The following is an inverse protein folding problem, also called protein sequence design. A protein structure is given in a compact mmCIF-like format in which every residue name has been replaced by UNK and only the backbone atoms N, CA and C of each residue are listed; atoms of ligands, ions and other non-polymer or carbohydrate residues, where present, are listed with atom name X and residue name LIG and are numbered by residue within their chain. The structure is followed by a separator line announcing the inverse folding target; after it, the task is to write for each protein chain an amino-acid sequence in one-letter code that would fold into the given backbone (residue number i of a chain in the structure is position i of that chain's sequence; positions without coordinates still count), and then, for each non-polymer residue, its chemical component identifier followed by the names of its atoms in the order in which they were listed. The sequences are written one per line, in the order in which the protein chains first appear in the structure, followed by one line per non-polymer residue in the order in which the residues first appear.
data_IF_556896458656
#
_entry.id   IF_556896458656
#
_cell.length_a   1.000
_cell.length_b   1.000
_cell.length_c   1.000
_cell.angle_alpha   90.00
_cell.angle_beta   90.00
_cell.angle_gamma   90.00
#
_symmetry.space_group_name_H-M   'P 1'
#
loop_
_entity.id
_entity.type
_entity.pdbx_description
1 polymer ?
#
# COMPACT_ATOMS: atom_id res chain seq x y z
N UNK A 1 -16.15 -23.40 65.91
CA UNK A 1 -17.45 -23.97 64.89
C UNK A 1 -18.94 -23.46 65.45
N UNK A 2 -20.03 -23.34 64.93
CA UNK A 2 -19.85 -22.44 63.42
C UNK A 2 -20.95 -21.23 63.04
N UNK A 3 -20.34 -21.12 61.79
CA UNK A 3 -21.45 -20.39 61.30
C UNK A 3 -22.09 -18.67 61.08
N UNK A 4 -21.25 -17.93 60.16
CA UNK A 4 -21.82 -17.37 59.34
C UNK A 4 -22.75 -16.46 59.22
N UNK A 5 -22.51 -15.34 58.69
CA UNK A 5 -23.99 -14.55 57.89
C UNK A 5 -23.18 -13.21 57.08
N UNK A 6 -22.53 -12.94 56.23
CA UNK A 6 -22.28 -11.94 55.51
C UNK A 6 -23.34 -11.53 54.59
N UNK A 7 -24.28 -10.88 54.08
CA UNK A 7 -25.14 -10.16 53.23
C UNK A 7 -24.39 -8.87 52.78
N UNK A 8 -23.89 -9.21 51.26
CA UNK A 8 -24.27 -7.96 50.62
C UNK A 8 -25.19 -8.40 49.14
N UNK A 9 -25.54 -7.07 49.47
CA UNK A 9 -26.75 -7.44 48.09
C UNK A 9 -26.23 -7.09 46.47
N UNK A 10 -26.55 -8.33 46.10
CA UNK A 10 -26.47 -8.07 44.54
C UNK A 10 -27.47 -7.27 44.05
N UNK A 11 -26.65 -6.31 43.01
CA UNK A 11 -27.30 -5.33 42.07
C UNK A 11 -26.97 -5.73 40.67
N UNK A 12 -27.99 -5.67 39.87
CA UNK A 12 -28.47 -6.40 38.93
C UNK A 12 -28.13 -6.18 37.47
N UNK A 13 -27.94 -7.11 36.82
CA UNK A 13 -27.44 -6.55 35.53
C UNK A 13 -28.27 -6.97 34.84
N UNK A 14 -28.71 -5.76 33.73
CA UNK A 14 -29.88 -6.27 32.64
C UNK A 14 -29.42 -4.09 31.90
N UNK A 15 -28.94 -4.60 30.42
CA UNK A 15 -28.87 -4.05 29.45
C UNK A 15 -27.78 -4.14 28.18
N UNK A 16 -28.04 -5.79 27.37
CA UNK A 16 -27.59 -5.63 26.27
C UNK A 16 -28.31 -4.67 24.79
N UNK A 17 -27.98 -4.65 24.61
CA UNK A 17 -28.19 -3.60 23.40
C UNK A 17 -27.83 -4.46 21.98
N UNK A 18 -28.92 -4.98 21.65
CA UNK A 18 -28.63 -5.97 20.63
C UNK A 18 -28.29 -5.22 18.95
N UNK A 19 -27.35 -4.93 18.58
CA UNK A 19 -27.05 -4.18 16.88
C UNK A 19 -27.16 -5.09 15.59
N UNK A 20 -28.28 -5.37 15.14
CA UNK A 20 -28.80 -6.05 14.41
C UNK A 20 -27.17 -5.70 13.17
N UNK A 21 -27.11 -6.96 12.63
CA UNK A 21 -26.34 -7.26 11.22
C UNK A 21 -26.91 -7.45 10.35
N UNK A 22 -27.05 -6.83 9.33
CA UNK A 22 -28.06 -7.21 8.36
C UNK A 22 -26.68 -7.73 7.27
N UNK A 23 -27.12 -9.06 6.87
CA UNK A 23 -25.98 -10.13 5.85
C UNK A 23 -27.01 -10.40 4.65
N UNK A 24 -25.90 -9.80 3.44
CA UNK A 24 -26.40 -10.61 2.23
C UNK A 24 -25.49 -10.11 1.09
N UNK A 25 -24.69 -10.60 0.61
CA UNK A 25 -24.29 -11.48 -0.25
C UNK A 25 -24.23 -10.80 -1.88
N UNK A 26 -23.19 -11.02 -2.22
CA UNK A 26 -22.91 -11.48 -4.16
C UNK A 26 -23.60 -10.25 -5.48
N UNK A 27 -22.33 -9.59 -5.27
CA UNK A 27 -21.83 -9.61 -6.97
C UNK A 27 -20.82 -8.94 -7.30
N UNK A 28 -19.91 -8.80 -7.34
CA UNK A 28 -19.13 -8.31 -9.09
C UNK A 28 -19.53 -8.50 -10.09
N UNK A 29 -19.47 -7.90 -11.21
CA UNK A 29 -18.70 -7.30 -11.61
C UNK A 29 -18.34 -6.10 -12.64
N UNK A 30 -17.35 -5.47 -12.82
CA UNK A 30 -17.16 -4.59 -14.04
C UNK A 30 -16.88 -3.52 -14.04
N UNK A 31 -15.77 -2.63 -14.26
CA UNK A 31 -15.22 -1.30 -15.01
C UNK A 31 -16.73 -0.30 -15.31
N UNK A 32 -16.14 1.08 -15.06
CA UNK A 32 -16.05 2.39 -15.44
C UNK A 32 -15.37 3.43 -14.50
N UNK A 33 -14.42 3.93 -14.76
CA UNK A 33 -14.53 5.13 -15.47
C UNK A 33 -14.67 6.30 -15.22
N UNK A 34 -13.56 7.29 -15.38
CA UNK A 34 -14.17 8.57 -15.29
C UNK A 34 -13.04 9.45 -13.39
N UNK A 35 -12.62 9.73 -12.96
CA UNK A 35 -11.79 10.83 -14.26
C UNK A 35 -10.44 11.85 -12.93
N UNK A 36 -9.65 12.12 -13.28
CA UNK A 36 -9.32 13.36 -12.49
C UNK A 36 -8.30 13.64 -12.58
N UNK A 37 -7.56 14.13 -14.02
CA UNK A 37 -6.12 15.48 -13.36
C UNK A 37 -5.13 14.75 -13.98
N UNK A 38 -4.35 14.86 -14.99
CA UNK A 38 -3.17 14.94 -15.18
C UNK A 38 -2.96 15.77 -16.27
N UNK A 39 -2.24 17.27 -16.01
CA UNK A 39 -1.81 18.29 -17.01
C UNK A 39 -1.41 17.77 -18.47
N UNK A 40 -2.37 18.58 -19.28
CA UNK A 40 -1.67 18.62 -20.70
C UNK A 40 -0.71 19.36 -20.91
N UNK A 41 0.36 19.64 -21.21
CA UNK A 41 1.18 20.34 -21.65
C UNK A 41 1.22 20.37 -22.81
N UNK A 42 0.67 21.94 -23.95
CA UNK A 42 0.84 22.36 -24.76
C UNK A 42 1.57 21.84 -25.94
N UNK A 43 1.28 21.21 -26.87
CA UNK A 43 2.04 21.20 -28.38
C UNK A 43 1.38 22.08 -29.15
N UNK A 44 2.31 23.62 -29.48
CA UNK A 44 1.53 23.81 -30.53
C UNK A 44 1.63 23.84 -32.00
N UNK A 45 0.39 23.83 -32.40
CA UNK A 45 -0.05 23.27 -33.81
C UNK A 45 0.37 24.32 -34.72
N UNK A 46 1.53 24.84 -35.24
CA UNK A 46 1.90 25.26 -36.40
C UNK A 46 1.10 25.41 -37.59
N UNK A 47 0.38 26.62 -37.56
CA UNK A 47 -0.53 26.17 -38.65
C UNK A 47 0.14 26.74 -39.80
N UNK A 48 -0.15 25.91 -40.73
CA UNK A 48 0.10 26.16 -42.74
C UNK A 48 -1.08 26.96 -42.85
N UNK A 49 -0.05 28.16 -43.53
CA UNK A 49 -0.75 29.59 -44.03
C UNK A 49 -1.32 28.86 -45.47
N UNK A 50 -2.34 28.96 -45.33
CA UNK A 50 -3.20 28.79 -46.93
C UNK A 50 -2.66 30.05 -47.71
N UNK A 51 -1.88 30.39 -48.60
CA UNK A 51 -1.51 31.24 -49.73
C UNK A 51 -2.80 31.29 -51.02
N UNK A 52 -4.03 32.68 -50.09
CA UNK A 52 -4.87 33.30 -51.00
C UNK A 52 -4.19 33.14 -52.46
N UNK A 53 -4.75 33.02 -53.05
CA UNK A 53 -4.52 33.20 -54.49
C UNK A 53 -5.31 34.46 -54.87
N UNK A 54 -4.41 35.94 -55.36
CA UNK A 54 -5.06 37.24 -55.67
C UNK A 54 -5.64 37.09 -56.91
N UNK A 55 -6.47 36.57 -57.07
CA UNK A 55 -6.71 37.37 -58.31
C UNK A 55 -7.29 39.43 -58.74
N UNK A 56 -6.66 39.50 -60.01
CA UNK A 56 -6.66 41.10 -59.70
C UNK A 56 -5.56 41.60 -61.10
N UNK A 57 -6.46 42.13 -62.36
CA UNK A 57 -5.74 42.60 -62.89
C UNK A 57 -6.40 42.52 -64.72
N UNK A 58 -7.64 42.91 -64.98
CA UNK A 58 -7.65 42.76 -66.38
C UNK A 58 -6.77 43.68 -66.76
N UNK A 59 -6.13 44.08 -67.50
CA UNK A 59 -4.97 44.99 -68.43
C UNK A 59 -5.48 45.01 -69.84
N UNK A 60 -6.62 45.69 -70.27
CA UNK A 60 -6.75 45.75 -71.63
C UNK A 60 -5.64 45.97 -72.62
N UNK A 61 -5.08 45.61 -73.66
CA UNK A 61 -4.28 46.61 -74.62
C UNK A 61 -4.88 46.18 -75.71
N UNK A 62 -5.55 47.13 -76.39
CA UNK A 62 -6.19 46.78 -77.73
C UNK A 62 -5.26 47.65 -79.19
N UNK A 63 -4.49 46.56 -79.64
CA UNK A 63 -3.54 46.72 -80.45
C UNK A 63 -4.94 46.82 -81.84
N UNK A 64 -5.38 47.61 -82.42
CA UNK A 64 -5.76 47.75 -83.43
C UNK A 64 -5.20 47.59 -84.79
N UNK A 65 -5.43 46.45 -85.52
CA UNK A 65 -4.95 46.42 -87.19
C UNK A 65 -6.19 45.76 -87.98
N UNK A 66 -6.37 46.53 -88.67
CA UNK A 66 -7.60 46.66 -90.55
C UNK A 66 -7.63 45.34 -91.00
N UNK A 67 -9.11 45.95 -91.17
CA UNK A 67 -10.17 45.35 -91.84
C UNK A 67 -11.45 44.20 -91.36
N UNK A 68 -12.87 44.58 -91.04
CA UNK A 68 -13.37 43.80 -90.62
C UNK A 68 -14.77 44.50 -90.56
N UNK A 69 -15.64 43.92 -91.07
CA UNK A 69 -16.91 44.67 -90.98
C UNK A 69 -17.61 44.27 -89.80
N UNK A 70 -18.81 45.73 -89.43
CA UNK A 70 -19.15 45.34 -88.16
C UNK A 70 -20.17 44.44 -87.64
N UNK A 71 -20.66 43.27 -88.91
CA UNK A 71 -21.57 42.43 -88.52
C UNK A 71 -20.18 40.99 -88.67
N UNK A 72 -19.28 41.19 -88.82
CA UNK A 72 -18.11 40.14 -88.35
C UNK A 72 -17.29 40.33 -86.88
N UNK A 73 -17.21 41.64 -86.66
CA UNK A 73 -16.41 41.15 -85.17
C UNK A 73 -17.69 40.99 -83.88
N UNK A 74 -19.04 40.86 -84.29
CA UNK A 74 -19.87 40.25 -83.27
C UNK A 74 -19.24 39.29 -83.36
N UNK A 75 -19.51 38.59 -84.45
CA UNK A 75 -19.59 36.87 -84.44
C UNK A 75 -18.24 36.31 -83.99
N UNK A 76 -17.06 37.08 -84.39
CA UNK A 76 -16.24 37.02 -83.64
C UNK A 76 -15.41 37.20 -82.24
N UNK A 77 -15.74 38.42 -81.73
CA UNK A 77 -16.63 38.49 -80.50
C UNK A 77 -16.91 37.81 -79.83
N UNK A 78 -18.28 36.83 -80.16
CA UNK A 78 -18.97 35.84 -79.51
C UNK A 78 -18.41 34.66 -79.39
N UNK A 79 -17.74 34.36 -80.97
CA UNK A 79 -17.17 33.25 -81.15
C UNK A 79 -15.41 32.76 -80.07
N UNK A 80 -14.70 34.22 -80.04
CA UNK A 80 -13.67 34.32 -78.59
C UNK A 80 -14.37 34.18 -77.58
N UNK A 81 -15.22 35.30 -76.99
CA UNK A 81 -16.22 35.23 -76.22
C UNK A 81 -16.35 33.46 -75.45
N UNK A 82 -17.24 32.91 -76.45
CA UNK A 82 -17.68 31.60 -75.85
C UNK A 82 -16.36 30.52 -75.87
N UNK A 83 -15.43 30.72 -77.16
CA UNK A 83 -14.02 29.43 -76.67
C UNK A 83 -13.29 29.78 -75.50
N UNK A 84 -13.23 31.37 -74.94
CA UNK A 84 -12.93 31.61 -73.47
C UNK A 84 -13.86 31.06 -72.36
N UNK A 85 -15.15 31.14 -72.89
CA UNK A 85 -15.72 30.69 -71.70
C UNK A 85 -15.68 29.05 -71.66
N UNK A 86 -16.07 28.33 -72.70
CA UNK A 86 -15.52 27.13 -73.41
C UNK A 86 -14.30 26.47 -72.31
N UNK A 87 -12.81 27.67 -72.52
CA UNK A 87 -11.58 27.00 -71.74
C UNK A 87 -11.70 27.22 -70.51
N UNK A 88 -12.42 28.25 -69.77
CA UNK A 88 -12.71 28.83 -68.79
C UNK A 88 -13.50 27.32 -67.94
N UNK A 89 -14.72 27.00 -68.54
CA UNK A 89 -15.03 25.91 -68.01
C UNK A 89 -14.86 24.49 -67.69
N UNK A 90 -13.74 24.23 -68.93
CA UNK A 90 -12.65 23.07 -69.07
C UNK A 90 -11.65 23.20 -67.62
N UNK A 91 -11.23 24.59 -67.92
CA UNK A 91 -10.32 24.63 -66.77
C UNK A 91 -11.03 24.36 -65.07
N UNK A 92 -11.78 24.89 -64.95
CA UNK A 92 -13.14 24.69 -63.52
C UNK A 92 -13.09 23.36 -63.55
N UNK A 93 -13.57 22.63 -64.50
CA UNK A 93 -14.03 21.09 -64.47
C UNK A 93 -12.39 20.46 -64.05
N UNK A 94 -11.29 20.91 -64.91
CA UNK A 94 -10.12 20.08 -64.45
C UNK A 94 -9.52 20.35 -62.64
N UNK A 95 -9.71 21.33 -62.59
CA UNK A 95 -9.47 21.91 -60.99
C UNK A 95 -10.21 21.07 -60.00
N UNK A 96 -11.35 21.24 -60.47
CA UNK A 96 -12.28 20.50 -59.46
C UNK A 96 -12.07 18.93 -59.18
N UNK A 97 -11.71 17.87 -60.54
CA UNK A 97 -11.10 17.01 -60.68
C UNK A 97 -9.74 16.91 -59.81
N UNK A 98 -9.07 17.60 -60.04
CA UNK A 98 -7.38 18.19 -59.39
C UNK A 98 -7.56 18.26 -57.90
N UNK A 99 -8.59 18.78 -58.08
CA UNK A 99 -8.80 18.59 -55.93
C UNK A 99 -9.38 17.53 -55.68
N UNK A 100 -10.27 16.90 -55.78
CA UNK A 100 -11.20 15.65 -56.04
C UNK A 100 -9.80 14.42 -55.78
N UNK A 101 -9.26 14.27 -56.41
CA UNK A 101 -7.56 13.59 -56.76
C UNK A 101 -6.81 14.03 -55.57
N UNK A 102 -6.47 15.41 -55.04
CA UNK A 102 -5.68 15.60 -54.16
C UNK A 102 -6.30 15.20 -52.84
N UNK A 103 -7.76 15.30 -52.89
CA UNK A 103 -8.17 15.05 -51.23
C UNK A 103 -8.64 13.54 -51.12
N UNK A 104 -8.70 12.83 -52.52
CA UNK A 104 -8.55 11.12 -52.25
C UNK A 104 -7.10 11.06 -52.11
N UNK A 105 -6.30 11.38 -51.92
CA UNK A 105 -4.91 10.95 -51.90
C UNK A 105 -4.38 11.90 -50.33
N UNK A 106 -5.18 12.98 -50.00
CA UNK A 106 -4.53 13.00 -48.52
C UNK A 106 -5.63 12.24 -47.40
N UNK A 107 -7.08 11.83 -47.90
CA UNK A 107 -8.08 10.64 -46.54
C UNK A 107 -7.18 9.61 -47.29
N UNK A 108 -6.32 9.10 -47.85
CA UNK A 108 -6.03 7.98 -48.17
C UNK A 108 -4.08 8.09 -46.92
N UNK A 109 -3.84 8.95 -46.96
CA UNK A 109 -2.98 9.25 -46.09
C UNK A 109 -2.89 9.23 -44.68
N UNK A 110 -4.13 9.68 -44.94
CA UNK A 110 -4.59 9.99 -43.42
C UNK A 110 -5.23 8.89 -42.57
N UNK A 111 -6.15 7.58 -43.53
CA UNK A 111 -6.26 6.28 -43.27
C UNK A 111 -4.76 5.93 -42.66
N UNK A 112 -3.99 5.47 -43.63
CA UNK A 112 -2.63 4.53 -43.64
C UNK A 112 -1.68 5.27 -42.39
N UNK A 113 -2.05 6.23 -41.88
CA UNK A 113 -1.16 7.23 -40.76
C UNK A 113 -2.45 7.08 -39.79
N UNK A 114 -3.57 6.79 -39.45
CA UNK A 114 -4.07 6.14 -38.63
C UNK A 114 -4.02 4.83 -37.76
N UNK A 115 -4.00 3.91 -38.98
CA UNK A 115 -3.71 2.46 -38.93
C UNK A 115 -2.19 2.21 -38.40
N UNK A 116 -1.73 2.93 -38.95
CA UNK A 116 -0.33 2.63 -38.79
C UNK A 116 -0.08 3.20 -36.89
N UNK A 117 -0.36 4.26 -36.30
CA UNK A 117 -0.96 4.91 -35.07
C UNK A 117 -1.25 3.81 -34.22
N UNK A 118 -2.72 2.99 -34.66
CA UNK A 118 -3.22 2.22 -33.73
C UNK A 118 -2.35 0.96 -33.80
N UNK A 119 -1.61 0.42 -34.72
CA UNK A 119 -1.01 -0.97 -34.78
C UNK A 119 0.25 -0.49 -33.86
N UNK A 120 0.94 0.85 -33.85
CA UNK A 120 1.81 0.80 -33.14
C UNK A 120 1.10 0.86 -31.67
N UNK A 121 -0.19 1.35 -31.21
CA UNK A 121 -0.69 1.50 -29.99
C UNK A 121 -0.64 -0.14 -29.56
N UNK A 122 -1.15 -0.64 -30.24
CA UNK A 122 -1.65 -2.36 -30.21
C UNK A 122 -0.22 -3.19 -29.83
N UNK A 123 1.13 -3.20 -30.34
CA UNK A 123 2.27 -3.33 -30.64
C UNK A 123 2.72 -2.82 -28.81
N UNK A 124 2.71 -1.66 -28.57
CA UNK A 124 3.16 -1.39 -27.55
C UNK A 124 2.91 -1.68 -26.00
N UNK A 125 1.17 -2.17 -26.09
CA UNK A 125 0.50 -2.93 -25.51
C UNK A 125 0.82 -3.69 -24.75
N UNK A 126 0.93 -4.54 -26.41
CA UNK A 126 0.96 -6.31 -25.78
C UNK A 126 2.12 -6.01 -25.50
N UNK A 127 3.77 -5.43 -26.20
CA UNK A 127 4.79 -5.75 -25.12
C UNK A 127 4.97 -4.98 -23.72
N UNK A 128 3.87 -4.44 -23.32
CA UNK A 128 3.88 -3.45 -21.61
C UNK A 128 3.20 -4.68 -20.97
N UNK A 129 2.33 -5.06 -21.83
CA UNK A 129 1.54 -6.44 -21.18
C UNK A 129 2.38 -7.50 -21.07
N UNK A 130 3.22 -7.96 -21.57
CA UNK A 130 4.28 -9.00 -21.55
C UNK A 130 5.54 -8.79 -20.30
N UNK A 131 5.93 -7.79 -20.09
CA UNK A 131 6.80 -6.56 -19.37
C UNK A 131 6.10 -7.27 -18.13
N UNK A 132 4.80 -6.40 -17.59
CA UNK A 132 4.02 -6.44 -16.36
C UNK A 132 3.86 -7.89 -16.18
N UNK A 133 3.77 -8.85 -16.64
CA UNK A 133 3.04 -10.16 -16.33
C UNK A 133 4.40 -11.15 -16.05
N UNK A 134 5.83 -10.53 -17.21
CA UNK A 134 6.09 -11.17 -16.15
C UNK A 134 7.22 -10.67 -15.65
N UNK A 135 7.32 -9.60 -14.60
CA UNK A 135 7.30 -8.84 -13.51
C UNK A 135 6.66 -9.60 -12.18
N UNK A 136 4.96 -9.77 -12.74
CA UNK A 136 4.50 -10.13 -11.60
C UNK A 136 4.40 -11.59 -11.40
N UNK A 137 5.34 -12.69 -12.87
CA UNK A 137 5.91 -14.29 -12.64
C UNK A 137 7.17 -14.28 -11.46
N UNK A 138 8.03 -12.61 -11.80
CA UNK A 138 9.36 -12.94 -10.90
C UNK A 138 8.99 -12.20 -9.47
N UNK A 139 7.85 -11.78 -9.25
CA UNK A 139 7.75 -10.92 -7.72
C UNK A 139 7.05 -12.95 -7.21
N UNK A 140 5.95 -13.08 -7.71
CA UNK A 140 5.49 -14.00 -6.82
C UNK A 140 6.24 -15.20 -6.69
N UNK A 141 7.25 -15.96 -7.57
CA UNK A 141 8.18 -16.24 -7.65
C UNK A 141 9.54 -16.34 -6.17
N UNK A 142 9.36 -15.07 -6.39
CA UNK A 142 10.55 -14.34 -5.40
C UNK A 142 9.56 -14.76 -3.76
N UNK A 143 7.98 -13.82 -3.93
CA UNK A 143 7.23 -14.34 -2.67
C UNK A 143 7.33 -15.54 -2.05
N UNK A 144 7.20 -16.17 -2.95
CA UNK A 144 7.01 -17.61 -3.16
C UNK A 144 8.00 -18.35 -2.28
N UNK A 145 9.61 -18.43 -2.82
CA UNK A 145 10.60 -18.71 -2.49
C UNK A 145 11.25 -17.87 -0.88
N UNK A 146 10.88 -16.19 -0.62
CA UNK A 146 11.28 -16.00 0.91
C UNK A 146 10.03 -16.70 1.96
N UNK A 147 8.68 -17.07 1.33
CA UNK A 147 7.91 -17.82 1.99
C UNK A 147 8.26 -19.19 2.42
N UNK A 148 8.64 -20.05 1.68
CA UNK A 148 9.49 -21.25 1.80
C UNK A 148 10.52 -21.27 2.95
N UNK A 149 11.57 -20.26 2.58
CA UNK A 149 12.49 -19.92 3.52
C UNK A 149 11.89 -19.72 4.73
N UNK A 150 11.02 -18.74 5.06
CA UNK A 150 10.86 -18.50 6.09
C UNK A 150 10.22 -19.88 6.98
N UNK A 151 9.26 -20.78 6.23
CA UNK A 151 9.40 -21.88 6.50
C UNK A 151 10.19 -22.95 7.30
N UNK A 152 10.93 -23.01 6.14
CA UNK A 152 11.56 -24.03 6.32
C UNK A 152 12.91 -24.01 7.10
N UNK A 153 13.71 -23.13 6.64
CA UNK A 153 14.73 -22.18 7.55
C UNK A 153 15.09 -21.34 7.33
N UNK A 154 14.48 -20.53 8.24
CA UNK A 154 14.51 -19.07 8.30
C UNK A 154 15.86 -19.15 8.79
N UNK A 155 16.65 -17.54 8.17
CA UNK A 155 17.85 -16.81 8.53
C UNK A 155 17.54 -16.22 9.81
N UNK A 156 18.99 -15.36 10.43
CA UNK A 156 19.05 -14.85 11.73
C UNK A 156 18.02 -13.58 11.23
N UNK A 157 18.01 -12.78 9.93
CA UNK A 157 17.41 -11.84 10.02
C UNK A 157 15.79 -12.18 9.77
N UNK A 158 15.45 -13.16 9.36
CA UNK A 158 14.06 -12.85 9.60
C UNK A 158 13.66 -13.46 10.77
N UNK A 159 14.13 -14.28 11.47
CA UNK A 159 13.60 -14.15 12.59
C UNK A 159 13.69 -12.79 13.31
N UNK A 160 14.89 -11.74 13.17
CA UNK A 160 14.83 -10.64 13.97
C UNK A 160 14.27 -9.46 13.23
N UNK A 161 13.13 -9.82 12.07
CA UNK A 161 12.70 -8.90 11.26
C UNK A 161 11.43 -9.34 11.73
N UNK A 162 10.65 -10.34 12.97
CA UNK A 162 9.92 -11.01 13.40
C UNK A 162 8.97 -12.01 12.29
N UNK A 163 9.69 -12.30 11.04
CA UNK A 163 8.53 -12.47 9.79
C UNK A 163 8.60 -14.09 10.03
N UNK A 164 9.60 -14.84 10.67
CA UNK A 164 10.04 -16.30 11.01
C UNK A 164 8.82 -16.54 12.27
N UNK A 165 8.64 -15.60 13.43
CA UNK A 165 7.88 -15.35 14.56
C UNK A 165 6.61 -15.60 14.33
N UNK A 166 6.42 -14.63 13.55
CA UNK A 166 5.16 -14.42 13.11
C UNK A 166 4.39 -15.03 12.05
N UNK A 167 5.50 -16.20 11.07
CA UNK A 167 4.58 -17.64 10.73
C UNK A 167 4.27 -18.62 11.91
N UNK A 168 5.13 -18.58 12.55
CA UNK A 168 4.91 -19.53 13.66
C UNK A 168 3.43 -19.49 13.78
N UNK A 169 3.47 -18.35 14.74
CA UNK A 169 2.58 -17.73 15.23
C UNK A 169 1.09 -17.99 14.34
N UNK A 170 1.43 -17.80 12.76
CA UNK A 170 -0.26 -18.46 11.93
C UNK A 170 -0.32 -19.86 12.13
N UNK A 171 0.75 -20.38 12.30
CA UNK A 171 0.69 -21.89 12.25
C UNK A 171 -0.16 -22.48 13.36
N UNK A 172 0.52 -21.82 14.73
CA UNK A 172 -0.12 -22.21 16.22
C UNK A 172 -1.40 -21.66 16.14
N UNK A 173 -1.71 -20.03 15.73
CA UNK A 173 -3.50 -20.36 15.67
C UNK A 173 -4.09 -20.30 14.31
N UNK A 174 -3.72 -21.21 14.01
CA UNK A 174 -4.37 -21.53 12.87
C UNK A 174 -5.57 -22.96 13.04
N UNK A 175 -6.45 -23.25 12.31
CA UNK A 175 -7.61 -23.96 11.99
C UNK A 175 -6.84 -25.56 12.18
N UNK A 176 -5.61 -25.89 12.18
CA UNK A 176 -5.10 -27.21 11.86
C UNK A 176 -4.96 -27.81 13.73
N UNK A 177 -4.39 -27.17 14.38
CA UNK A 177 -4.36 -27.07 15.91
C UNK A 177 -5.69 -26.21 17.00
N UNK A 178 -6.07 -27.77 17.02
CA UNK A 178 -7.49 -27.16 18.27
C UNK A 178 -7.10 -26.36 19.58
N UNK A 179 -6.87 -25.50 19.78
CA UNK A 179 -7.07 -24.60 21.22
C UNK A 179 -6.63 -25.32 22.57
N UNK A 180 -7.70 -26.51 22.56
CA UNK A 180 -7.55 -27.47 23.63
C UNK A 180 -5.69 -28.34 23.72
N UNK A 181 -5.56 -28.98 22.60
CA UNK A 181 -4.42 -29.28 22.08
C UNK A 181 -2.63 -28.34 22.71
N UNK A 182 -3.60 -26.92 21.81
CA UNK A 182 -2.47 -26.29 21.88
C UNK A 182 -2.34 -25.70 23.75
N UNK A 183 -3.59 -25.48 24.34
CA UNK A 183 -3.28 -25.63 25.91
C UNK A 183 -2.71 -26.43 26.84
N UNK A 184 -2.79 -28.40 26.39
CA UNK A 184 -2.73 -29.44 27.07
C UNK A 184 -1.20 -29.34 27.06
N UNK A 185 -0.30 -28.39 26.07
CA UNK A 185 1.14 -28.88 25.47
C UNK A 185 1.45 -27.75 25.84
N UNK A 186 1.34 -26.93 26.55
CA UNK A 186 1.76 -25.41 26.23
C UNK A 186 3.13 -25.34 26.89
N UNK A 187 4.06 -24.76 26.31
CA UNK A 187 5.23 -24.90 26.82
C UNK A 187 5.63 -23.69 28.03
N UNK A 188 6.35 -23.74 28.68
CA UNK A 188 6.31 -22.57 30.03
C UNK A 188 7.19 -21.34 28.58
N UNK A 189 7.29 -19.79 28.98
CA UNK A 189 7.58 -19.04 28.72
C UNK A 189 7.74 -17.72 30.10
N UNK A 190 8.91 -17.64 29.85
CA UNK A 190 9.17 -16.34 31.57
C UNK A 190 8.61 -15.32 30.59
N UNK A 191 7.85 -14.49 31.70
CA UNK A 191 7.23 -13.20 31.67
C UNK A 191 7.75 -12.21 30.76
N UNK A 192 9.21 -11.81 31.13
CA UNK A 192 9.84 -11.15 30.54
C UNK A 192 10.09 -10.79 29.90
N UNK A 193 9.83 -12.43 28.84
CA UNK A 193 10.26 -12.52 27.19
C UNK A 193 9.51 -11.44 27.10
N UNK A 194 7.83 -11.71 27.26
CA UNK A 194 6.39 -11.30 26.92
C UNK A 194 6.58 -9.50 26.35
N UNK A 195 6.61 -9.33 28.20
CA UNK A 195 6.89 -7.86 28.21
C UNK A 195 7.93 -6.77 27.11
N UNK A 196 8.77 -7.55 26.77
CA UNK A 196 10.27 -7.16 26.31
C UNK A 196 9.68 -7.05 24.70
N UNK A 197 9.12 -7.85 24.64
CA UNK A 197 9.03 -8.20 22.57
C UNK A 197 8.37 -6.92 22.21
N UNK A 198 8.71 -6.31 21.14
CA UNK A 198 7.65 -5.38 20.19
C UNK A 198 6.76 -6.07 19.70
N UNK A 199 5.66 -5.26 19.79
CA UNK A 199 4.70 -5.84 19.09
C UNK A 199 3.85 -4.91 17.76
N UNK A 200 3.23 -5.21 16.70
CA UNK A 200 3.30 -4.84 15.73
C UNK A 200 1.47 -4.38 15.67
N UNK A 201 0.61 -3.59 15.16
CA UNK A 201 -0.64 -3.66 15.19
C UNK A 201 -0.82 -3.41 13.68
N UNK A 202 -1.00 -4.36 12.99
CA UNK A 202 -1.07 -4.35 11.77
C UNK A 202 -2.89 -3.53 10.94
N UNK A 203 -3.71 -3.14 11.69
CA UNK A 203 -5.04 -2.64 11.12
C UNK A 203 -3.98 -0.69 11.64
N UNK A 204 -3.60 -0.43 12.59
CA UNK A 204 -3.46 0.67 12.70
C UNK A 204 -1.96 1.46 12.07
N UNK A 205 -0.72 0.06 12.00
CA UNK A 205 0.41 0.26 11.08
C UNK A 205 1.53 1.15 11.99
N UNK A 206 1.03 0.53 13.58
CA UNK A 206 2.63 1.20 14.58
C UNK A 206 3.12 -0.09 15.03
N UNK A 207 4.18 0.23 16.17
CA UNK A 207 4.54 -0.46 17.02
C UNK A 207 4.23 -0.29 18.30
N UNK A 208 3.88 -0.95 19.14
CA UNK A 208 3.38 -0.98 20.43
C UNK A 208 4.87 -1.75 21.43
N UNK A 209 5.69 -1.04 22.03
CA UNK A 209 6.89 -1.69 22.80
C UNK A 209 7.12 -0.27 24.13
N UNK A 210 6.59 -1.38 25.31
CA UNK A 210 6.48 -0.67 26.54
C UNK A 210 8.17 -0.24 26.58
N UNK A 211 8.98 -0.88 26.55
CA UNK A 211 10.81 -0.57 26.49
C UNK A 211 10.90 0.37 25.36
N UNK A 212 10.24 0.57 24.32
CA UNK A 212 10.73 1.29 23.06
C UNK A 212 10.23 2.92 23.60
N UNK A 213 9.23 3.01 24.33
CA UNK A 213 8.67 4.24 24.61
C UNK A 213 9.26 5.04 25.88
N UNK A 214 10.12 3.92 26.67
CA UNK A 214 10.67 4.82 27.61
C UNK A 214 12.23 4.06 27.85
N UNK A 215 13.18 4.93 26.68
CA UNK A 215 14.34 4.39 26.69
C UNK A 215 15.26 4.63 27.97
N UNK A 216 16.00 3.91 27.75
CA UNK A 216 17.46 3.97 28.86
C UNK A 216 18.45 5.46 28.54
N UNK A 217 19.06 5.74 29.85
CA UNK A 217 19.91 6.65 29.58
C UNK A 217 20.95 6.95 28.11
N UNK A 218 21.93 5.32 28.07
CA UNK A 218 22.43 4.76 27.13
C UNK A 218 21.76 5.08 25.55
N UNK A 219 20.70 4.59 25.70
CA UNK A 219 19.55 4.72 24.09
C UNK A 219 19.33 6.16 23.54
N UNK A 220 19.50 6.90 24.07
CA UNK A 220 19.17 8.45 23.73
C UNK A 220 20.36 8.72 22.73
N UNK A 221 20.03 8.87 21.22
CA UNK A 221 21.15 9.58 20.49
C UNK A 221 21.97 10.97 21.10
N UNK A 222 23.18 10.43 20.72
CA UNK A 222 24.29 11.70 21.42
C UNK A 222 24.23 13.24 21.48
N UNK A 223 22.81 13.38 20.53
CA UNK A 223 22.64 14.95 20.32
C UNK A 223 21.71 15.26 21.59
N UNK A 224 20.62 14.35 21.72
CA UNK A 224 19.62 13.97 22.90
C UNK A 224 20.25 13.98 24.36
N UNK A 225 21.37 13.30 24.57
CA UNK A 225 22.17 13.27 26.03
C UNK A 225 22.60 14.41 26.55
N UNK A 226 22.80 15.55 26.09
CA UNK A 226 23.43 16.24 26.73
C UNK A 226 22.60 16.78 27.58
N UNK A 227 23.19 17.70 28.59
CA UNK A 227 22.97 18.43 29.83
C UNK A 227 21.54 19.28 29.20
N UNK A 228 21.82 20.19 28.92
CA UNK A 228 20.90 21.38 28.42
C UNK A 228 19.45 20.04 27.63
N UNK A 229 19.52 19.20 27.62
CA UNK A 229 18.02 18.76 27.53
C UNK A 229 17.46 17.56 28.56
N UNK A 230 18.51 17.22 29.56
CA UNK A 230 18.31 16.92 30.81
C UNK A 230 16.64 16.57 31.44
N UNK A 231 15.98 18.22 31.53
CA UNK A 231 14.97 18.27 32.09
C UNK A 231 13.65 17.91 31.17
N UNK A 232 13.96 18.06 29.60
CA UNK A 232 13.50 17.67 28.45
C UNK A 232 12.71 16.27 28.26
N UNK A 233 13.93 15.50 28.47
CA UNK A 233 13.83 14.46 28.69
C UNK A 233 12.79 13.73 30.29
N UNK A 234 13.07 14.07 31.25
CA UNK A 234 12.36 13.95 32.49
C UNK A 234 11.11 14.57 32.41
N UNK A 235 10.98 15.30 31.41
CA UNK A 235 9.64 15.51 31.06
C UNK A 235 8.66 14.65 30.13
N UNK A 236 9.41 13.96 29.05
CA UNK A 236 8.95 12.66 28.30
C UNK A 236 8.76 11.65 29.33
N UNK A 237 9.36 11.47 29.78
CA UNK A 237 9.41 10.07 30.60
C UNK A 237 8.56 9.98 31.39
N UNK A 238 8.21 11.22 32.26
CA UNK A 238 6.88 11.68 32.92
C UNK A 238 5.78 11.20 32.92
N UNK A 239 5.89 11.90 31.25
CA UNK A 239 4.36 12.22 30.20
C UNK A 239 4.11 10.65 29.64
N UNK A 240 5.17 9.83 29.20
CA UNK A 240 4.86 8.50 29.24
C UNK A 240 4.60 7.29 30.51
N UNK A 241 5.26 7.87 31.11
CA UNK A 241 4.92 6.90 32.47
C UNK A 241 3.39 7.27 33.48
N UNK A 242 2.96 8.45 33.25
CA UNK A 242 1.83 8.81 33.67
C UNK A 242 0.20 8.43 32.14
N UNK A 243 0.78 8.19 31.22
CA UNK A 243 0.27 7.86 30.45
C UNK A 243 -0.12 6.02 30.48
N UNK A 244 1.21 5.51 30.15
CA UNK A 244 0.99 4.09 30.97
C UNK A 244 0.34 3.44 32.26
N UNK A 245 0.42 4.41 33.18
CA UNK A 245 -0.53 4.40 34.21
C UNK A 245 -2.28 4.54 33.93
N UNK A 246 -2.43 5.76 33.22
CA UNK A 246 -3.38 5.47 32.80
C UNK A 246 -4.08 4.88 31.90
N UNK A 247 -3.23 4.44 30.66
CA UNK A 247 -3.72 2.98 29.83
C UNK A 247 -4.08 1.91 30.76
N UNK A 248 -3.40 1.27 31.34
CA UNK A 248 -3.69 0.69 32.75
C UNK A 248 -5.17 0.07 33.18
N UNK A 249 -5.07 1.44 33.65
CA UNK A 249 -6.81 1.91 33.99
C UNK A 249 -7.76 2.06 33.16
N UNK A 250 -7.61 1.66 31.68
CA UNK A 250 -8.03 2.04 30.52
C UNK A 250 -8.99 3.39 30.71
N UNK A 251 -8.24 4.84 31.27
CA UNK A 251 -8.43 5.99 31.24
C UNK A 251 -7.60 6.57 30.12
N UNK A 252 -6.76 6.28 29.39
CA UNK A 252 -5.77 6.82 28.75
C UNK A 252 -7.03 8.09 27.71
N UNK A 253 -6.87 9.48 27.82
CA UNK A 253 -7.05 9.80 26.66
C UNK A 253 -6.67 10.47 25.98
N UNK A 254 -6.84 11.84 24.91
CA UNK A 254 -6.63 12.84 24.15
C UNK A 254 -5.21 13.62 24.80
N UNK A 255 -5.84 14.43 25.92
CA UNK A 255 -5.12 15.26 26.48
C UNK A 255 -3.45 15.02 27.43
N UNK A 256 -3.53 13.05 27.35
CA UNK A 256 -2.52 12.59 28.32
C UNK A 256 -1.06 12.22 26.47
N UNK A 257 -1.95 11.95 25.71
CA UNK A 257 -1.26 11.94 24.11
C UNK A 257 -0.77 12.97 23.46
N UNK A 258 -1.59 13.90 23.69
CA UNK A 258 -1.07 15.41 23.47
C UNK A 258 0.20 16.07 24.48
N UNK A 259 0.01 15.85 25.92
CA UNK A 259 1.46 15.56 26.34
C UNK A 259 2.66 15.28 26.17
N UNK A 260 2.86 13.98 25.52
CA UNK A 260 3.57 13.30 24.80
C UNK A 260 4.30 13.83 23.86
N UNK A 261 3.44 14.10 22.84
CA UNK A 261 3.66 14.82 21.60
C UNK A 261 4.11 16.57 22.53
N UNK A 262 3.46 17.12 23.07
CA UNK A 262 4.04 18.04 23.50
C UNK A 262 5.86 18.04 24.22
N UNK A 263 6.13 17.26 24.94
CA UNK A 263 7.17 16.52 25.08
C UNK A 263 8.48 16.14 24.42
N UNK A 264 7.76 15.53 23.37
CA UNK A 264 8.91 15.01 21.61
C UNK A 264 8.91 16.63 21.10
N UNK A 265 8.25 17.42 21.24
CA UNK A 265 8.30 18.78 20.36
C UNK A 265 9.12 19.11 21.20
N UNK A 266 9.08 19.46 22.51
CA UNK A 266 10.17 20.16 23.10
C UNK A 266 11.36 19.83 22.92
N UNK A 267 11.46 18.27 22.48
CA UNK A 267 12.91 17.81 22.78
C UNK A 267 13.45 18.26 21.98
N UNK A 268 12.43 18.12 20.65
CA UNK A 268 13.30 18.58 19.19
C UNK A 268 13.10 20.34 18.86
N UNK A 269 12.82 21.08 19.67
CA UNK A 269 13.00 22.49 19.51
C UNK A 269 14.18 22.62 20.29
N UNK A 270 14.60 21.85 21.15
CA UNK A 270 15.92 22.22 22.07
C UNK A 270 16.90 21.87 21.66
N UNK A 271 17.27 20.93 20.04
CA UNK A 271 18.17 20.44 20.17
C UNK A 271 18.89 21.45 19.02
N UNK A 272 20.57 21.38 19.15
CA UNK A 272 21.21 22.34 18.76
C UNK A 272 21.45 22.56 17.26
N UNK A 273 21.73 23.97 17.00
CA UNK A 273 21.93 24.01 15.43
C UNK A 273 23.18 23.59 15.23
N UNK A 274 22.72 22.25 14.37
CA UNK A 274 23.85 21.61 13.39
C UNK A 274 24.59 22.48 12.31
N UNK A 275 25.71 22.38 11.92
CA UNK A 275 26.47 22.92 10.58
C UNK A 275 26.42 22.05 10.16
N UNK A 276 26.46 21.65 8.04
CA UNK A 276 26.55 20.87 7.83
C UNK A 276 28.18 20.28 8.11
N UNK A 277 27.93 19.06 8.03
CA UNK A 277 29.19 18.35 8.52
C UNK A 277 29.17 17.28 9.46
N UNK A 278 30.15 16.54 9.73
CA UNK A 278 30.08 15.63 10.92
C UNK A 278 29.48 15.07 11.72
N UNK A 279 28.26 16.32 12.27
CA UNK A 279 27.46 15.88 13.32
C UNK A 279 26.37 15.96 12.59
N UNK A 280 25.85 16.25 11.21
CA UNK A 280 24.75 16.13 10.68
C UNK A 280 24.39 14.33 10.74
N UNK A 281 25.54 13.12 10.84
CA UNK A 281 24.69 12.22 11.04
C UNK A 281 24.44 11.80 12.54
N UNK A 282 24.40 12.64 13.34
CA UNK A 282 24.20 12.49 14.90
C UNK A 282 22.97 13.33 15.14
N UNK A 283 22.42 14.03 14.63
CA UNK A 283 21.46 15.13 13.74
C UNK A 283 19.98 14.38 13.88
N UNK A 284 20.54 13.50 12.40
CA UNK A 284 19.62 12.92 11.36
C UNK A 284 19.48 11.71 12.57
N UNK A 285 20.29 11.34 13.16
CA UNK A 285 20.04 9.48 14.13
C UNK A 285 18.90 10.37 15.06
N UNK A 286 19.51 11.32 15.74
CA UNK A 286 18.05 11.76 16.53
C UNK A 286 16.90 12.56 16.67
N UNK A 287 16.94 12.97 14.81
CA UNK A 287 15.24 12.80 14.02
C UNK A 287 14.46 11.80 14.14
N UNK A 288 15.32 10.97 13.19
CA UNK A 288 14.90 9.43 13.18
C UNK A 288 14.36 8.71 14.55
N UNK A 289 15.17 8.95 15.38
CA UNK A 289 14.48 8.53 17.09
C UNK A 289 13.56 9.56 17.26
N UNK A 290 13.40 10.83 17.42
CA UNK A 290 12.11 11.68 17.74
C UNK A 290 10.99 11.23 16.82
N UNK A 291 11.02 11.05 15.71
CA UNK A 291 10.31 10.53 15.20
C UNK A 291 9.37 8.99 15.35
N UNK A 292 10.12 8.28 15.59
CA UNK A 292 9.72 6.97 16.05
C UNK A 292 8.35 6.78 17.51
N UNK A 293 9.70 8.24 18.13
CA UNK A 293 8.82 8.25 19.88
C UNK A 293 7.32 9.02 19.07
N UNK A 294 7.49 9.86 18.49
CA UNK A 294 6.02 10.53 18.05
C UNK A 294 5.15 9.28 17.37
N UNK A 295 5.79 8.54 17.07
CA UNK A 295 4.84 6.79 16.14
C UNK A 295 4.59 6.13 16.83
N UNK A 296 5.36 5.55 18.24
CA UNK A 296 4.73 5.24 19.26
C UNK A 296 3.85 5.71 20.26
N UNK A 297 3.88 7.08 20.37
CA UNK A 297 2.78 8.01 20.52
C UNK A 297 1.43 8.06 19.84
N UNK A 298 1.25 8.37 18.50
CA UNK A 298 0.27 7.85 17.90
C UNK A 298 -0.51 6.76 17.70
N UNK A 299 0.20 5.69 17.75
CA UNK A 299 -0.25 4.06 17.90
C UNK A 299 -0.93 4.01 19.64
N UNK A 300 -0.76 4.65 20.80
CA UNK A 300 -0.76 4.69 21.91
C UNK A 300 -2.67 5.60 21.95
N UNK A 301 -2.76 6.35 20.83
CA UNK A 301 -3.78 7.04 20.55
C UNK A 301 -4.89 6.19 20.06
N UNK A 302 -4.64 4.93 19.23
CA UNK A 302 -5.46 4.63 18.96
C UNK A 302 -6.65 3.44 20.00
N UNK A 303 -7.47 3.41 19.83
CA UNK A 303 -8.10 2.27 21.25
C UNK A 303 -7.94 1.54 21.65
N UNK A 304 -8.25 0.62 20.65
CA UNK A 304 -7.92 -0.89 20.69
C UNK A 304 -6.14 -1.00 21.01
N UNK A 305 -4.99 -0.38 20.80
CA UNK A 305 -3.92 0.08 21.77
C UNK A 305 -4.24 0.29 23.07
N UNK A 306 -4.98 0.90 23.40
CA UNK A 306 -5.17 1.53 24.97
C UNK A 306 -5.56 0.26 25.21
N UNK A 307 -6.73 -0.96 24.98
CA UNK A 307 -6.89 -2.07 25.69
C UNK A 307 -5.81 -3.05 26.11
N UNK A 308 -5.20 -3.34 24.70
CA UNK A 308 -3.94 -3.86 24.48
C UNK A 308 -3.28 -4.14 25.26
N UNK A 309 -2.79 -2.69 25.57
CA UNK A 309 -1.60 -2.22 26.83
C UNK A 309 -1.82 -2.48 27.50
N UNK A 310 -3.19 -2.36 28.05
CA UNK A 310 -3.42 -2.25 29.52
C UNK A 310 -3.21 -3.96 29.76
N UNK A 311 -3.43 -4.42 29.03
CA UNK A 311 -4.00 -6.14 29.29
C UNK A 311 -2.58 -6.70 29.33
N UNK A 312 -1.94 -5.93 28.28
CA UNK A 312 -0.75 -6.50 28.25
C UNK A 312 0.24 -6.30 29.65
N UNK A 313 0.29 -4.75 29.95
CA UNK A 313 0.91 -4.54 30.99
C UNK A 313 0.52 -5.82 32.04
N UNK A 314 -0.82 -6.10 32.61
CA UNK A 314 -1.59 -7.23 33.41
C UNK A 314 -1.17 -8.43 32.97
N UNK A 315 -0.44 -8.36 31.90
CA UNK A 315 -0.66 -10.06 30.99
C UNK A 315 0.95 -10.38 32.07
N UNK A 316 0.18 -11.69 32.84
CA UNK A 316 1.40 -12.67 33.24
C UNK A 316 0.99 -14.14 33.19
N UNK A 317 1.18 -14.04 31.50
CA UNK A 317 0.40 -15.29 31.09
C UNK A 317 2.49 -16.02 31.00
N UNK A 318 2.68 -17.32 30.98
CA UNK A 318 3.74 -18.11 31.66
C UNK A 318 3.67 -19.12 30.66
N UNK A 319 2.90 -19.12 29.59
CA UNK A 319 2.66 -20.01 28.64
C UNK A 319 2.88 -19.52 27.09
N UNK A 320 3.41 -20.72 26.45
CA UNK A 320 3.14 -19.95 24.57
C UNK A 320 1.53 -20.11 23.99
N UNK A 321 0.76 -20.92 24.64
CA UNK A 321 -0.63 -20.74 24.47
C UNK A 321 -1.32 -19.51 25.16
N UNK A 322 -1.03 -18.95 25.76
CA UNK A 322 -1.67 -17.62 26.29
C UNK A 322 -1.01 -16.73 25.90
N UNK A 323 0.47 -16.62 25.08
CA UNK A 323 0.72 -15.47 24.12
C UNK A 323 0.21 -15.81 22.95
N UNK A 324 -0.41 -16.90 22.41
CA UNK A 324 -0.95 -16.86 21.27
C UNK A 324 -1.97 -16.19 21.31
N UNK A 325 -2.84 -16.89 22.18
CA UNK A 325 -4.12 -16.16 22.67
C UNK A 325 -3.98 -14.90 22.62
N UNK A 326 -3.61 -14.49 23.40
CA UNK A 326 -3.44 -12.54 23.90
C UNK A 326 -3.17 -12.22 22.53
N UNK A 327 -2.45 -12.53 22.05
CA UNK A 327 -1.61 -12.09 20.53
C UNK A 327 -2.75 -12.10 19.52
N UNK A 328 -3.63 -13.30 19.22
CA UNK A 328 -4.78 -13.23 18.51
C UNK A 328 -5.99 -12.35 19.01
N UNK A 329 -6.27 -12.42 20.14
CA UNK A 329 -7.43 -11.81 20.75
C UNK A 329 -7.14 -10.32 20.46
N UNK A 330 -6.60 -9.43 20.24
CA UNK A 330 -5.47 -8.45 20.42
C UNK A 330 -5.39 -7.81 18.70
N UNK A 331 -5.07 -8.94 17.81
CA UNK A 331 -4.63 -8.72 16.32
C UNK A 331 -3.36 -8.60 16.27
N UNK A 332 -2.21 -8.93 17.60
CA UNK A 332 -0.93 -8.59 17.30
C UNK A 332 -0.14 -9.56 16.74
N UNK A 333 1.04 -8.84 16.02
CA UNK A 333 1.88 -9.43 15.55
C UNK A 333 3.47 -9.22 16.00
N UNK A 334 4.73 -10.11 15.80
CA UNK A 334 5.59 -9.46 16.48
C UNK A 334 6.57 -8.53 14.76
N UNK A 335 6.98 -7.41 15.65
CA UNK A 335 7.46 -6.24 15.12
C UNK A 335 9.27 -6.22 15.06
N UNK A 336 9.52 -5.86 14.17
CA UNK A 336 11.03 -5.97 14.28
C UNK A 336 11.82 -5.70 15.11
N UNK A 337 12.78 -6.60 15.71
CA UNK A 337 14.30 -6.19 16.74
C UNK A 337 14.98 -5.52 16.36
N UNK A 338 15.52 -4.01 16.91
CA UNK A 338 16.37 -3.08 16.67
C UNK A 338 17.41 -3.04 18.07
N UNK A 339 16.99 -3.50 19.10
CA UNK A 339 17.66 -3.34 20.10
C UNK A 339 18.62 -4.72 20.44
N UNK A 340 19.60 -4.86 20.38
CA UNK A 340 20.40 -6.03 20.73
C UNK A 340 19.70 -6.89 21.73
N UNK A 341 19.21 -6.53 23.38
CA UNK A 341 18.18 -6.92 23.83
C UNK A 341 16.97 -7.91 23.25
N UNK A 342 16.58 -7.40 21.98
CA UNK A 342 15.26 -7.90 21.66
C UNK A 342 15.59 -8.45 20.60
N UNK A 343 17.19 -8.48 20.02
CA UNK A 343 17.85 -9.49 19.18
C UNK A 343 17.92 -11.09 19.44
N UNK A 344 18.48 -10.75 21.29
CA UNK A 344 18.71 -11.66 22.23
C UNK A 344 16.90 -12.56 22.57
N UNK A 345 16.33 -11.92 22.76
CA UNK A 345 14.82 -11.99 23.11
C UNK A 345 14.38 -13.12 21.91
N UNK A 346 14.12 -12.52 20.86
CA UNK A 346 13.67 -13.30 19.45
C UNK A 346 14.46 -14.51 19.29
N UNK A 347 15.49 -14.67 19.32
CA UNK A 347 16.83 -16.21 19.75
C UNK A 347 15.88 -17.05 20.08
N UNK A 348 15.88 -16.72 21.56
CA UNK A 348 15.14 -17.39 22.27
C UNK A 348 13.43 -17.66 21.84
N UNK A 349 12.76 -16.72 22.02
CA UNK A 349 11.50 -16.85 21.77
C UNK A 349 11.00 -18.07 20.26
N UNK A 350 12.06 -17.50 19.31
CA UNK A 350 12.18 -18.42 18.18
C UNK A 350 12.14 -19.82 18.55
N UNK A 351 13.54 -20.05 19.68
CA UNK A 351 13.35 -21.33 19.68
C UNK A 351 12.15 -22.25 20.48
N UNK A 352 11.77 -21.75 21.73
CA UNK A 352 10.65 -22.22 22.02
C UNK A 352 9.22 -22.33 21.46
N UNK A 353 8.64 -21.21 20.65
CA UNK A 353 7.54 -21.29 19.75
C UNK A 353 8.22 -22.37 18.89
N UNK A 354 9.29 -22.35 18.29
CA UNK A 354 9.93 -23.35 17.14
C UNK A 354 9.26 -24.51 17.52
N UNK A 355 9.95 -25.18 18.88
CA UNK A 355 9.49 -26.35 19.28
C UNK A 355 8.90 -26.67 20.00
N UNK A 356 7.33 -26.31 20.56
CA UNK A 356 5.70 -25.93 20.25
C UNK A 356 5.33 -26.33 19.15
N UNK A 357 5.46 -25.87 17.89
CA UNK A 357 5.18 -26.32 16.73
C UNK A 357 5.34 -27.36 16.22
N UNK A 358 6.56 -27.90 16.18
CA UNK A 358 6.88 -28.72 16.03
C UNK A 358 6.60 -30.32 16.71
N UNK A 359 6.39 -30.68 17.92
CA UNK A 359 5.98 -30.62 19.15
C UNK A 359 4.47 -31.28 18.61
N UNK A 360 3.55 -30.37 18.01
CA UNK A 360 2.04 -30.02 17.73
C UNK A 360 2.08 -31.22 16.27
N UNK A 361 2.84 -30.83 15.83
CA UNK A 361 2.68 -31.08 13.99
C UNK A 361 3.59 -32.62 13.99
N UNK A 362 3.84 -33.45 15.48
CA UNK A 362 4.46 -34.56 15.40
C UNK A 362 2.99 -35.77 15.88
N UNK A 363 2.21 -35.15 16.24
CA UNK A 363 1.11 -35.41 17.05
C UNK A 363 -0.02 -35.64 15.89
N UNK A 364 -0.40 -34.40 14.96
CA UNK A 364 -0.91 -34.61 14.17
C UNK A 364 -0.60 -35.29 12.54
N UNK A 365 0.63 -35.73 12.48
CA UNK A 365 0.77 -36.23 11.39
C UNK A 365 0.35 -38.04 11.29
N UNK A 366 0.12 -38.70 12.50
CA UNK A 366 -0.64 -39.87 12.65
C UNK A 366 -2.44 -39.80 12.34
N UNK A 367 -2.48 -38.87 13.05
CA UNK A 367 -3.58 -38.83 13.01
C UNK A 367 -4.55 -38.45 11.27
N UNK A 368 -3.95 -38.04 10.47
CA UNK A 368 -3.80 -37.56 8.74
C UNK A 368 -3.43 -38.77 8.40
N UNK A 369 -2.51 -39.73 8.87
CA UNK A 369 -2.36 -40.75 7.64
C UNK A 369 -3.60 -42.15 8.49
N UNK A 370 -4.20 -41.91 9.72
CA UNK A 370 -5.06 -42.81 9.94
C UNK A 370 -6.36 -42.07 9.23
N UNK A 371 -6.64 -41.30 9.27
CA UNK A 371 -8.26 -40.79 8.41
C UNK A 371 -7.91 -40.66 6.87
N UNK A 372 -6.66 -40.74 5.93
CA UNK A 372 -6.55 -41.17 4.93
C UNK A 372 -6.43 -42.77 4.54
N UNK A 373 -6.05 -43.66 5.55
CA UNK A 373 -6.62 -45.05 4.98
C UNK A 373 -7.42 -45.33 5.57
N UNK A 374 -8.72 -44.76 5.98
CA UNK A 374 -10.13 -45.32 6.34
C UNK A 374 -10.68 -44.47 4.91
N UNK A 375 -10.37 -43.55 4.67
CA UNK A 375 -11.22 -43.37 3.21
C UNK A 375 -10.39 -44.48 1.64
N UNK A 376 -9.86 -45.07 2.02
CA UNK A 376 -9.33 -45.95 0.52
C UNK A 376 -10.16 -47.77 1.16
N UNK A 377 -10.68 -47.94 1.68
CA UNK A 377 -11.79 -48.80 1.46
C UNK A 377 -11.93 -48.71 0.27
N UNK A 378 -11.62 -50.44 -0.24
CA UNK A 378 -11.91 -50.09 -1.67
C UNK A 378 -13.89 -50.85 -1.08
N UNK A 379 -14.13 -49.73 -2.79
CA UNK A 379 -16.09 -49.46 -3.26
C UNK A 379 -15.91 -51.20 -2.98
N UNK A 380 -16.70 -52.27 -2.37
CA UNK A 380 -17.36 -53.36 -2.62
C UNK A 380 -17.45 -53.58 -3.97
N UNK A 381 -16.52 -54.19 -4.51
CA UNK A 381 -17.34 -54.97 -6.02
C UNK A 381 -18.58 -55.45 -5.93
N UNK A 382 -19.51 -54.57 -6.76
CA UNK A 382 -20.77 -55.21 -7.15
C UNK A 382 -20.94 -56.98 -7.40
N UNK A 383 -21.16 -57.93 -6.92
CA UNK A 383 -21.77 -59.05 -7.78
C UNK A 383 -22.23 -58.78 -9.35
N UNK A 384 -21.29 -60.06 -9.95
CA UNK A 384 -22.11 -59.76 -11.25
C UNK A 384 -22.88 -60.68 -11.94
#
# INVERSE_FOLDING_TARGET
MPIASNLVPMFLVAALATVAWPGSAASQPLLDGVGGGFGNQGFGGGGFGNQGFGGGGFGSDMGLAAGSTVQGDVGRGLGVYNAGLGQFFSGLGQFNLETAKANAVETARAATLNEYLYRSRLVARERYARKVAAERERNRERREAVADRINTRPNERDIMDGAALNRILEDLSGYRIAPSILRSRAQALPVELIQGVPYHYPSIGGVISLGRMLPEPEDWPVLLRGEPLASRRLAYDRAVQDALLLARHGRLGLEDIRGIREAIRSLRSGMPRVEPGAEQAAFYQAQVFLNQLETSARTLQAAATTVAIAELDGFHGTTVFELVDFMERFGLRFAPARTPEERELYGTLYFVLSEQRNELNDVLEPIESSMLIDRIQPVPEEPR
#
